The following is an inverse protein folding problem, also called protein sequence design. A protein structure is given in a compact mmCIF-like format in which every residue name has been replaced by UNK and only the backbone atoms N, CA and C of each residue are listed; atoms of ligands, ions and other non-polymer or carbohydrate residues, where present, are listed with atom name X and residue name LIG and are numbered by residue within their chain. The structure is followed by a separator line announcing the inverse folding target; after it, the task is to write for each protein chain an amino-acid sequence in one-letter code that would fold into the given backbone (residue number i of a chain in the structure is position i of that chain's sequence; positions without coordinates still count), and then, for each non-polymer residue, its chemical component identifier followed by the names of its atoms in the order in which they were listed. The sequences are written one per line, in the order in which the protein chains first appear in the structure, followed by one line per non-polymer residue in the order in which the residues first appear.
data_IF_589072471971
#
_entry.id   IF_589072471971
#
_cell.length_a   1.000
_cell.length_b   1.000
_cell.length_c   1.000
_cell.angle_alpha   90.00
_cell.angle_beta   90.00
_cell.angle_gamma   90.00
#
_symmetry.space_group_name_H-M   'P 1'
#
loop_
_entity.id
_entity.type
_entity.pdbx_description
1 polymer ?
#
# COMPACT_ATOMS: atom_id res chain seq x y z
N UNK A 1 -35.07 -44.05 -44.07
CA UNK A 1 -35.90 -42.96 -44.46
C UNK A 1 -36.25 -42.03 -42.97
N UNK A 2 -35.89 -40.64 -43.65
CA UNK A 2 -34.98 -39.57 -42.51
C UNK A 2 -36.05 -39.79 -40.54
N UNK A 3 -34.85 -38.75 -39.72
CA UNK A 3 -35.75 -38.95 -38.28
C UNK A 3 -36.43 -37.43 -38.46
N UNK A 4 -37.04 -37.23 -37.24
CA UNK A 4 -37.37 -35.96 -36.72
C UNK A 4 -37.52 -36.39 -35.32
N UNK A 5 -37.02 -35.12 -34.36
CA UNK A 5 -36.77 -34.01 -34.14
C UNK A 5 -35.97 -33.77 -32.66
N UNK A 6 -34.79 -33.46 -32.42
CA UNK A 6 -34.48 -33.07 -31.07
C UNK A 6 -34.81 -31.86 -31.03
N UNK A 7 -35.93 -31.18 -30.10
CA UNK A 7 -36.23 -29.66 -29.32
C UNK A 7 -36.93 -29.76 -27.95
N UNK A 8 -36.66 -29.07 -27.07
CA UNK A 8 -35.32 -28.10 -26.95
C UNK A 8 -34.98 -28.10 -25.44
N UNK A 9 -33.51 -27.52 -26.09
CA UNK A 9 -33.30 -27.33 -24.27
C UNK A 9 -33.00 -25.69 -24.26
N UNK A 10 -33.80 -25.20 -23.12
CA UNK A 10 -34.15 -23.98 -23.06
C UNK A 10 -32.81 -23.18 -22.24
N UNK A 11 -32.07 -22.92 -23.20
CA UNK A 11 -30.79 -22.30 -22.47
C UNK A 11 -31.20 -21.08 -22.17
N UNK A 12 -31.75 -21.14 -21.09
CA UNK A 12 -32.11 -19.41 -20.22
C UNK A 12 -30.55 -18.38 -20.08
N UNK A 13 -30.38 -18.30 -20.97
CA UNK A 13 -29.08 -16.88 -20.80
C UNK A 13 -29.26 -15.92 -19.90
N UNK A 14 -28.88 -16.41 -18.23
CA UNK A 14 -29.01 -15.34 -17.59
C UNK A 14 -27.82 -14.42 -17.85
N UNK A 15 -28.41 -12.91 -18.97
CA UNK A 15 -27.76 -11.94 -19.02
C UNK A 15 -27.32 -11.68 -17.32
N UNK A 16 -26.29 -11.78 -17.24
CA UNK A 16 -25.53 -11.00 -15.81
C UNK A 16 -25.07 -9.34 -16.46
N UNK A 17 -26.16 -8.77 -16.35
CA UNK A 17 -25.91 -7.16 -16.44
C UNK A 17 -24.93 -6.70 -15.94
N UNK A 18 -23.81 -6.77 -16.14
CA UNK A 18 -22.41 -5.89 -15.03
C UNK A 18 -22.79 -4.61 -14.66
N UNK A 19 -23.75 -4.60 -14.00
CA UNK A 19 -23.86 -3.03 -13.18
C UNK A 19 -22.31 -2.24 -12.79
N UNK A 20 -21.70 -2.22 -13.48
CA UNK A 20 -20.40 -1.11 -13.62
C UNK A 20 -20.98 -0.30 -12.45
N UNK A 21 -20.86 -0.36 -10.99
CA UNK A 21 -20.48 1.01 -9.85
C UNK A 21 -20.00 1.74 -10.32
N UNK A 22 -20.33 2.77 -10.82
CA UNK A 22 -19.50 4.06 -11.29
C UNK A 22 -18.78 4.53 -9.90
N UNK A 23 -17.28 4.23 -10.27
CA UNK A 23 -16.19 4.92 -9.91
C UNK A 23 -16.62 6.69 -8.88
N UNK A 24 -16.82 6.49 -7.49
CA UNK A 24 -16.85 7.74 -7.30
C UNK A 24 -15.38 8.52 -7.49
N UNK A 25 -15.11 9.51 -8.05
CA UNK A 25 -14.26 10.33 -8.51
C UNK A 25 -14.05 10.61 -7.82
N UNK A 26 -12.60 9.99 -7.03
CA UNK A 26 -11.68 9.90 -5.99
C UNK A 26 -10.62 10.74 -6.67
N UNK A 27 -9.98 11.88 -6.45
CA UNK A 27 -9.06 12.72 -7.11
C UNK A 27 -7.81 12.97 -6.77
N UNK A 28 -7.81 11.56 -6.09
CA UNK A 28 -6.34 11.28 -5.74
C UNK A 28 -5.74 10.04 -5.99
N UNK A 29 -4.54 9.65 -6.61
CA UNK A 29 -3.76 8.93 -7.68
C UNK A 29 -3.85 7.69 -7.02
N UNK A 30 -4.39 6.33 -7.47
CA UNK A 30 -4.17 5.23 -7.04
C UNK A 30 -2.93 5.00 -6.99
N UNK A 31 -2.31 3.65 -5.88
CA UNK A 31 -1.08 3.33 -5.34
C UNK A 31 -0.41 2.37 -6.70
N UNK A 32 -1.04 2.70 -7.87
CA UNK A 32 -0.52 2.01 -8.92
C UNK A 32 -0.23 3.10 -10.25
N UNK A 33 -0.63 4.13 -10.06
CA UNK A 33 -0.34 5.59 -10.69
C UNK A 33 1.03 5.93 -10.95
N UNK A 34 1.45 5.61 -12.16
CA UNK A 34 2.87 6.07 -12.68
C UNK A 34 3.46 7.12 -11.82
N UNK A 35 3.06 8.18 -12.13
CA UNK A 35 3.14 9.64 -11.81
C UNK A 35 3.39 9.48 -10.69
N UNK A 36 2.56 9.14 -9.52
CA UNK A 36 2.33 8.83 -7.83
C UNK A 36 3.41 8.59 -7.78
N UNK A 37 4.03 7.52 -8.34
CA UNK A 37 4.98 6.43 -8.08
C UNK A 37 6.60 6.84 -8.12
N UNK A 38 6.71 7.70 -9.44
CA UNK A 38 7.44 8.02 -9.38
C UNK A 38 8.25 10.01 -8.68
N UNK A 39 6.98 10.53 -8.81
CA UNK A 39 7.11 11.18 -7.39
C UNK A 39 7.49 10.98 -6.22
N UNK A 40 7.00 9.77 -5.84
CA UNK A 40 7.34 9.65 -4.78
C UNK A 40 8.62 8.99 -4.33
N UNK A 41 9.03 8.08 -5.53
CA UNK A 41 10.69 7.46 -5.53
C UNK A 41 11.33 8.61 -5.87
N UNK A 42 11.02 9.98 -6.64
CA UNK A 42 12.10 10.50 -7.07
C UNK A 42 12.52 11.66 -5.99
N UNK A 43 11.52 12.32 -5.25
CA UNK A 43 11.92 13.10 -4.26
C UNK A 43 12.50 12.56 -3.21
N UNK A 44 12.16 11.25 -2.69
CA UNK A 44 13.58 10.71 -1.98
C UNK A 44 14.10 10.27 -2.53
N UNK A 45 15.34 10.14 -3.30
CA UNK A 45 16.33 10.10 -3.61
C UNK A 45 17.17 11.55 -3.83
N UNK A 46 16.25 12.61 -4.43
CA UNK A 46 16.68 13.61 -4.22
C UNK A 46 17.41 14.26 -3.38
N UNK A 47 16.47 13.98 -2.21
CA UNK A 47 16.81 14.57 -0.61
C UNK A 47 18.06 13.69 0.19
N UNK A 48 17.96 12.38 -0.39
CA UNK A 48 18.56 11.32 0.06
C UNK A 48 19.97 11.47 -0.48
N UNK A 49 20.21 11.90 -1.94
CA UNK A 49 21.37 12.15 -2.58
C UNK A 49 22.57 13.93 -1.98
N UNK A 50 20.91 14.61 -1.38
CA UNK A 50 21.09 16.20 -1.07
C UNK A 50 21.67 16.55 0.51
N UNK A 51 21.88 14.95 1.29
CA UNK A 51 22.09 15.19 2.79
C UNK A 51 23.20 15.67 3.06
N UNK A 52 23.37 16.91 4.35
CA UNK A 52 24.54 17.46 4.90
C UNK A 52 24.71 17.18 6.15
N UNK A 53 25.38 16.68 6.79
CA UNK A 53 26.77 15.83 6.45
C UNK A 53 26.76 15.01 4.96
N UNK A 54 27.55 14.82 4.42
CA UNK A 54 27.58 13.85 2.86
C UNK A 54 27.61 12.44 3.05
N UNK A 55 26.14 11.24 2.91
CA UNK A 55 26.21 9.96 3.76
C UNK A 55 27.10 8.94 2.74
N UNK A 56 28.23 8.09 3.38
CA UNK A 56 28.79 7.14 2.60
C UNK A 56 28.24 5.78 1.78
N UNK A 57 27.42 5.47 3.12
CA UNK A 57 26.04 4.45 2.62
C UNK A 57 24.60 4.71 2.24
N UNK A 58 24.70 5.57 1.64
CA UNK A 58 23.11 5.89 1.35
C UNK A 58 22.49 5.18 -0.10
N UNK A 59 21.37 4.24 0.84
CA UNK A 59 20.91 3.37 -0.77
C UNK A 59 19.90 3.77 -1.72
N UNK A 60 20.08 3.67 -2.75
CA UNK A 60 18.99 4.24 -3.51
C UNK A 60 17.91 3.81 -3.01
N UNK A 61 16.63 4.40 -3.13
CA UNK A 61 15.54 3.69 -3.06
C UNK A 61 14.24 3.44 -3.97
N UNK A 62 13.30 2.51 -3.97
CA UNK A 62 12.77 2.39 -4.57
C UNK A 62 11.43 1.92 -4.50
N UNK A 63 10.24 1.44 -5.75
CA UNK A 63 9.06 1.23 -5.04
C UNK A 63 8.73 0.12 -4.67
N UNK A 64 8.12 -0.12 -3.92
CA UNK A 64 7.96 -1.66 -3.44
C UNK A 64 6.46 -1.59 -3.40
N UNK A 65 5.25 -2.39 -4.38
CA UNK A 65 3.74 -2.39 -4.29
C UNK A 65 3.41 -3.12 -2.63
N UNK A 66 3.97 -3.59 -2.36
CA UNK A 66 4.14 -4.29 -0.95
C UNK A 66 3.40 -3.28 0.14
N UNK A 67 4.50 -2.40 0.54
CA UNK A 67 4.05 -1.66 1.25
C UNK A 67 3.26 -0.24 0.73
N UNK A 68 3.16 -0.23 -0.53
CA UNK A 68 1.96 1.14 -1.16
C UNK A 68 0.59 0.43 -0.20
N UNK A 69 0.06 -1.16 -0.58
CA UNK A 69 -0.89 -1.77 -0.02
C UNK A 69 -1.07 -1.36 1.39
N UNK A 70 0.23 -1.57 2.09
CA UNK A 70 -0.17 -1.35 3.43
C UNK A 70 -0.36 -0.06 3.60
N UNK A 71 -0.21 0.80 3.04
CA UNK A 71 0.02 2.33 3.92
C UNK A 71 -1.54 2.83 3.02
N UNK A 72 -2.20 2.11 1.63
CA UNK A 72 -3.80 2.41 1.15
C UNK A 72 -3.88 1.60 2.22
N UNK A 73 -4.35 0.54 2.76
CA UNK A 73 -4.60 -0.13 4.21
C UNK A 73 -4.94 0.73 5.25
N UNK A 74 -3.75 0.95 5.83
CA UNK A 74 -3.78 2.20 6.70
C UNK A 74 -4.29 3.03 6.81
N UNK A 75 -4.08 4.60 5.87
CA UNK A 75 -4.48 5.55 5.28
C UNK A 75 -6.18 5.39 5.15
N UNK A 76 -6.89 4.13 4.77
CA UNK A 76 -8.61 4.36 4.87
C UNK A 76 -9.12 4.20 6.48
N UNK A 77 -7.97 3.96 7.62
CA UNK A 77 -8.52 4.45 8.45
C UNK A 77 -9.10 5.68 8.99
N UNK A 78 -8.38 6.57 8.41
CA UNK A 78 -8.37 8.24 8.44
C UNK A 78 -7.82 8.59 9.63
N UNK A 79 -7.13 8.31 10.42
CA UNK A 79 -6.51 8.75 11.62
C UNK A 79 -4.89 9.09 11.86
N UNK A 80 -4.62 9.93 12.21
CA UNK A 80 -3.52 10.63 11.92
C UNK A 80 -2.76 10.17 13.61
N UNK A 81 -2.66 8.76 13.04
CA UNK A 81 -1.60 7.69 14.33
C UNK A 81 -1.12 6.65 13.65
N UNK A 82 0.13 6.10 14.07
CA UNK A 82 0.98 5.61 13.27
C UNK A 82 0.36 4.14 13.44
N UNK A 83 0.61 2.94 12.19
CA UNK A 83 -0.04 1.29 12.60
C UNK A 83 0.52 0.97 12.91
N UNK A 84 -0.87 0.23 14.23
CA UNK A 84 -0.24 -0.51 15.74
C UNK A 84 0.48 -1.55 14.80
N UNK A 85 0.42 -2.34 13.43
CA UNK A 85 0.98 -3.27 13.28
C UNK A 85 2.16 -3.27 12.72
N UNK A 86 3.34 -2.56 12.92
CA UNK A 86 4.30 -2.16 11.95
C UNK A 86 5.88 -3.10 12.56
N UNK A 87 5.36 -3.59 13.92
CA UNK A 87 6.08 -4.45 14.36
C UNK A 87 6.15 -5.83 14.36
N UNK A 88 4.96 -6.25 13.90
CA UNK A 88 4.27 -7.41 13.82
C UNK A 88 4.72 -8.00 12.38
N UNK A 89 5.27 -9.06 12.60
CA UNK A 89 6.15 -9.74 11.06
C UNK A 89 5.08 -10.12 10.29
N UNK A 90 5.47 -10.16 9.15
CA UNK A 90 4.52 -10.67 8.26
C UNK A 90 3.10 -10.33 8.23
N UNK A 91 2.91 -8.84 8.94
CA UNK A 91 1.23 -8.19 9.20
C UNK A 91 0.79 -7.00 8.26
N UNK A 92 2.64 -6.43 7.70
CA UNK A 92 2.92 -5.25 7.32
C UNK A 92 3.15 -5.10 5.86
N UNK A 93 4.07 -6.28 5.99
CA UNK A 93 4.46 -6.89 4.70
C UNK A 93 4.72 -8.27 4.29
N UNK A 94 4.73 -8.84 3.38
CA UNK A 94 4.80 -10.52 3.29
C UNK A 94 6.40 -10.86 3.52
N UNK A 95 7.13 -9.86 3.23
CA UNK A 95 8.90 -10.46 3.10
C UNK A 95 9.51 -9.63 3.97
N UNK A 96 9.52 -8.41 4.62
CA UNK A 96 10.27 -7.30 5.53
C UNK A 96 9.33 -7.48 6.88
N UNK A 97 10.25 -7.84 7.66
CA UNK A 97 9.97 -7.97 9.10
C UNK A 97 10.00 -6.63 9.56
N UNK A 98 10.80 -5.38 8.99
CA UNK A 98 10.61 -4.51 10.22
C UNK A 98 10.18 -3.14 8.69
N UNK A 99 9.24 -2.44 9.26
CA UNK A 99 8.46 -1.61 8.39
C UNK A 99 8.33 0.27 9.33
N UNK A 100 8.96 0.91 8.45
CA UNK A 100 8.63 2.69 9.20
C UNK A 100 7.71 3.20 8.59
N UNK A 101 7.44 4.04 8.94
CA UNK A 101 6.25 5.41 8.92
C UNK A 101 6.39 6.43 8.82
N UNK A 102 5.80 7.43 8.07
CA UNK A 102 5.46 8.73 7.93
C UNK A 102 3.81 9.11 7.85
N UNK A 103 3.84 9.69 8.13
CA UNK A 103 1.71 10.17 8.09
C UNK A 103 2.25 11.50 7.64
N UNK A 104 1.40 11.80 6.71
CA UNK A 104 1.27 13.28 6.14
C UNK A 104 -0.87 13.41 6.44
N UNK A 105 -1.06 14.47 7.28
CA UNK A 105 -2.49 14.86 7.33
C UNK A 105 -2.39 16.53 6.75
N UNK A 106 -3.89 16.61 6.00
CA UNK A 106 -4.04 18.09 5.92
C UNK A 106 -5.49 18.75 5.17
N UNK A 107 -6.35 19.40 5.49
CA UNK A 107 -7.16 19.78 5.01
C UNK A 107 -7.59 21.35 4.48
N UNK A 108 -7.85 21.71 3.31
CA UNK A 108 -8.96 21.15 2.52
C UNK A 108 -8.27 19.72 1.98
N UNK A 109 -8.66 18.49 0.84
CA UNK A 109 -7.75 17.48 0.27
C UNK A 109 -7.14 18.37 -0.83
N UNK A 110 -7.46 18.86 -1.55
CA UNK A 110 -7.12 20.34 -2.66
C UNK A 110 -5.27 20.20 -1.93
N UNK A 111 -5.32 20.27 -0.57
CA UNK A 111 -3.97 21.07 -0.13
C UNK A 111 -2.74 20.10 -0.62
N UNK A 112 -3.73 18.69 -0.45
CA UNK A 112 -2.09 17.26 -1.00
C UNK A 112 -1.60 17.91 -2.25
N UNK A 113 -0.28 18.05 -2.04
CA UNK A 113 0.64 16.64 -3.33
C UNK A 113 1.37 16.29 -2.58
N UNK A 114 1.97 15.35 -3.33
CA UNK A 114 3.28 14.44 -2.52
C UNK A 114 4.90 15.61 -2.18
N UNK A 115 4.83 16.29 -3.42
CA UNK A 115 6.15 17.59 -3.48
C UNK A 115 5.88 18.22 -2.09
N UNK A 116 4.08 18.97 -1.63
CA UNK A 116 4.24 19.30 -0.11
C UNK A 116 4.34 18.55 1.05
N UNK A 117 3.90 17.19 1.01
CA UNK A 117 3.94 16.27 2.23
C UNK A 117 5.33 15.94 2.62
N UNK A 118 5.77 15.47 1.34
CA UNK A 118 7.35 15.13 1.71
C UNK A 118 8.21 16.24 1.88
N UNK A 119 8.16 17.77 1.53
CA UNK A 119 8.82 18.97 1.94
C UNK A 119 8.33 19.37 3.65
N UNK A 120 7.35 18.88 3.83
CA UNK A 120 7.00 19.20 5.31
C UNK A 120 7.88 17.83 5.92
N UNK A 121 7.86 16.74 6.07
CA UNK A 121 8.57 16.04 6.22
C UNK A 121 10.54 16.05 6.44
N UNK A 122 11.13 16.72 5.37
CA UNK A 122 12.23 16.94 4.84
C UNK A 122 12.82 17.96 5.45
N UNK A 123 11.66 18.79 5.81
CA UNK A 123 12.24 20.49 5.91
C UNK A 123 12.39 20.36 7.94
N UNK A 124 12.01 18.88 8.66
CA UNK A 124 12.53 18.63 9.50
C UNK A 124 14.05 18.95 10.20
N UNK A 125 14.97 18.73 8.82
CA UNK A 125 16.61 18.78 8.95
C UNK A 125 16.61 20.28 9.66
N UNK A 126 16.12 21.24 9.35
CA UNK A 126 16.56 22.27 10.15
C UNK A 126 16.34 22.52 11.59
N UNK A 127 16.03 21.27 12.22
CA UNK A 127 15.27 21.14 13.58
C UNK A 127 16.54 19.87 14.14
N UNK A 128 17.19 19.27 13.39
CA UNK A 128 18.48 17.96 13.77
C UNK A 128 19.75 18.13 13.29
N UNK A 129 19.96 17.78 14.58
CA UNK A 129 21.47 18.21 14.55
C UNK A 129 22.36 17.06 14.38
N UNK A 130 23.28 16.33 13.37
CA UNK A 130 23.28 14.98 12.87
C UNK A 130 24.33 14.35 13.84
N UNK A 131 25.85 15.60 14.19
CA UNK A 131 26.68 15.35 15.03
C UNK A 131 26.27 14.49 16.42
N UNK A 132 25.13 15.21 16.64
CA UNK A 132 24.88 15.01 18.44
C UNK A 132 23.98 13.94 18.31
N UNK A 133 23.22 13.90 17.39
CA UNK A 133 21.59 12.62 16.62
C UNK A 133 20.65 13.72 18.06
N UNK A 134 20.36 14.59 17.48
CA UNK A 134 19.63 15.72 18.35
C UNK A 134 19.18 16.07 17.63
N UNK A 135 16.90 15.98 18.08
CA UNK A 135 16.12 16.64 17.82
C UNK A 135 15.88 17.67 18.52
N UNK A 136 15.74 18.85 17.91
CA UNK A 136 15.67 20.44 18.85
C UNK A 136 14.44 19.61 19.98
N UNK A 137 14.51 20.44 21.11
CA UNK A 137 13.66 20.49 21.96
C UNK A 137 11.83 20.64 21.69
N UNK A 138 10.89 20.02 21.47
CA UNK A 138 9.60 20.51 20.85
C UNK A 138 9.50 20.53 19.84
N UNK A 139 10.28 19.61 18.77
CA UNK A 139 10.22 19.88 17.52
C UNK A 139 10.02 18.36 16.65
N UNK A 140 10.05 18.01 15.87
CA UNK A 140 9.65 16.59 14.96
C UNK A 140 10.90 16.32 14.23
N UNK A 141 11.59 15.65 14.19
CA UNK A 141 12.95 15.19 13.32
C UNK A 141 12.44 13.74 12.95
N UNK A 142 11.56 12.49 13.16
CA UNK A 142 11.37 11.91 12.76
C UNK A 142 11.04 11.34 11.77
N UNK A 143 10.08 12.47 10.56
CA UNK A 143 9.78 12.44 9.48
C UNK A 143 11.33 12.06 8.56
N UNK A 144 11.65 13.36 8.93
CA UNK A 144 13.23 13.44 7.80
C UNK A 144 14.44 12.77 8.30
N UNK A 145 14.08 11.53 9.16
CA UNK A 145 14.98 10.89 9.52
C UNK A 145 14.76 9.70 9.06
N UNK A 146 13.75 9.00 8.72
CA UNK A 146 13.13 8.11 8.21
C UNK A 146 13.38 8.15 6.40
N UNK A 147 12.86 9.43 6.26
CA UNK A 147 13.06 9.61 4.62
C UNK A 147 14.55 9.96 4.30
N UNK A 148 15.50 10.79 4.81
CA UNK A 148 17.61 10.09 4.78
C UNK A 148 17.81 8.46 5.34
N UNK A 149 17.05 8.02 5.73
CA UNK A 149 17.75 6.53 6.68
C UNK A 149 17.95 5.95 5.48
N UNK A 150 19.43 5.21 5.80
CA UNK A 150 20.27 4.88 4.60
C UNK A 150 19.99 3.32 4.08
N UNK A 151 19.60 2.48 5.11
CA UNK A 151 19.09 1.36 5.14
C UNK A 151 17.87 1.03 4.79
N UNK A 152 16.67 2.17 4.48
CA UNK A 152 15.68 1.71 4.10
C UNK A 152 15.76 2.15 2.55
N UNK A 153 15.24 1.35 2.05
CA UNK A 153 16.08 1.29 0.46
C UNK A 153 14.39 0.52 -0.64
N UNK A 154 13.70 0.39 0.42
CA UNK A 154 12.08 0.41 -0.18
C UNK A 154 10.85 1.34 0.31
N UNK A 155 9.86 1.63 -0.24
CA UNK A 155 9.51 2.84 -0.16
C UNK A 155 7.62 2.36 -0.87
N UNK A 156 6.87 2.48 -0.23
CA UNK A 156 5.15 2.49 -0.82
C UNK A 156 4.10 3.46 -0.29
N UNK A 157 3.72 4.28 -0.83
CA UNK A 157 2.76 5.19 -0.82
C UNK A 157 1.47 4.82 -0.87
N UNK A 158 0.34 5.67 -0.30
CA UNK A 158 -0.84 5.97 -0.49
C UNK A 158 -1.00 7.22 0.01
N UNK A 159 -2.80 7.61 -0.19
CA UNK A 159 -3.03 9.03 0.10
C UNK A 159 -4.58 8.46 -0.24
N UNK A 160 -5.64 9.37 1.07
CA UNK A 160 -7.03 8.39 1.34
C UNK A 160 -7.98 10.02 1.88
N UNK A 161 -8.54 10.08 0.80
CA UNK A 161 -10.20 11.30 1.11
C UNK A 161 -10.54 10.17 2.34
N UNK A 162 -10.15 11.34 3.31
CA UNK A 162 -11.60 11.18 4.59
C UNK A 162 -12.71 12.23 4.74
N UNK A 163 -13.92 11.76 4.13
CA UNK A 163 -15.22 12.94 4.03
C UNK A 163 -15.34 13.29 5.64
N UNK A 164 -15.36 12.51 6.28
CA UNK A 164 -15.85 12.46 7.95
C UNK A 164 -14.08 13.38 8.43
N UNK A 165 -13.51 13.57 8.11
CA UNK A 165 -12.05 14.14 8.37
C UNK A 165 -11.02 13.07 8.78
N UNK A 166 -9.68 13.97 9.24
CA UNK A 166 -9.25 12.91 9.58
C UNK A 166 -9.07 13.23 11.28
N UNK A 167 -9.24 12.41 12.08
CA UNK A 167 -9.37 11.62 13.34
C UNK A 167 -7.69 12.33 14.05
N UNK A 168 -7.70 12.50 14.82
CA UNK A 168 -6.76 12.91 15.71
C UNK A 168 -5.66 14.12 15.45
N UNK A 169 -6.27 14.95 14.60
CA UNK A 169 -5.88 16.41 13.72
C UNK A 169 -6.44 17.39 14.85
N UNK A 170 -6.53 18.49 14.56
CA UNK A 170 -6.83 19.53 14.79
C UNK A 170 -7.98 20.47 14.17
N UNK A 171 -8.31 19.40 13.02
CA UNK A 171 -9.52 19.70 11.95
C UNK A 171 -10.36 18.95 11.46
N UNK A 172 -10.25 17.52 12.50
CA UNK A 172 -11.02 16.33 12.44
C UNK A 172 -12.46 16.87 11.89
N UNK A 173 -13.17 17.57 11.92
CA UNK A 173 -14.08 17.95 11.45
C UNK A 173 -14.31 17.95 10.24
N UNK A 174 -13.65 18.55 9.25
CA UNK A 174 -13.43 19.01 8.22
C UNK A 174 -13.08 17.99 7.37
N UNK A 175 -13.52 17.47 6.03
CA UNK A 175 -13.33 17.16 4.60
C UNK A 175 -11.62 17.43 4.92
N UNK A 176 -10.80 16.10 4.55
CA UNK A 176 -9.28 15.93 4.70
C UNK A 176 -8.80 14.80 3.96
N UNK A 177 -7.83 15.21 4.00
CA UNK A 177 -6.68 14.01 3.35
C UNK A 177 -5.84 13.52 4.06
N UNK A 178 -5.15 12.32 4.28
CA UNK A 178 -4.01 11.41 5.02
C UNK A 178 -3.47 11.22 3.80
N UNK A 179 -2.14 10.92 3.95
CA UNK A 179 -1.10 10.84 3.05
C UNK A 179 0.06 9.18 3.67
N UNK A 180 0.03 8.57 3.51
CA UNK A 180 0.86 7.40 4.58
C UNK A 180 2.02 6.75 3.75
N UNK A 181 3.49 6.94 3.83
CA UNK A 181 4.34 6.21 3.39
C UNK A 181 4.78 5.29 4.06
N UNK A 182 5.04 3.76 4.00
CA UNK A 182 5.78 2.70 4.80
C UNK A 182 7.27 2.33 4.20
N UNK A 183 7.84 2.22 4.57
CA UNK A 183 9.56 2.26 4.24
C UNK A 183 10.14 0.87 4.80
N UNK A 184 11.36 0.32 3.74
CA UNK A 184 11.60 -1.39 4.47
C UNK A 184 13.36 -1.07 4.12
N UNK A 185 14.20 -1.43 4.96
CA UNK A 185 13.98 -1.48 6.37
C UNK A 185 13.82 -0.35 6.81
N UNK A 186 13.23 -0.88 8.23
CA UNK A 186 12.61 0.19 9.03
C UNK A 186 13.92 1.28 9.44
N UNK A 187 13.35 2.51 9.70
CA UNK A 187 14.36 3.64 10.09
C UNK A 187 14.21 3.77 11.65
N UNK A 188 14.77 5.09 12.16
CA UNK A 188 14.42 5.46 13.44
C UNK A 188 14.72 4.72 14.01
N UNK A 189 16.37 3.73 14.04
CA UNK A 189 16.15 3.01 15.55
C UNK A 189 16.86 3.61 16.43
N UNK A 190 16.58 3.84 17.97
CA UNK A 190 17.21 4.23 19.07
C UNK A 190 18.40 4.27 19.04
N UNK A 191 19.41 5.70 19.16
CA UNK A 191 20.49 5.74 19.46
C UNK A 191 21.19 5.60 18.30
N UNK A 192 20.55 5.09 16.58
CA UNK A 192 21.53 5.42 15.93
C UNK A 192 21.52 7.19 15.07
N UNK A 193 22.36 6.70 14.38
CA UNK A 193 22.02 7.82 13.36
C UNK A 193 21.37 7.31 11.86
N UNK A 194 20.91 8.21 10.59
CA UNK A 194 20.32 7.96 10.24
C UNK A 194 20.80 7.26 8.98
N UNK A 195 22.50 7.20 8.42
CA UNK A 195 23.27 7.02 7.90
C UNK A 195 24.60 7.24 8.27
N UNK A 196 25.91 6.75 7.80
CA UNK A 196 27.00 7.04 8.09
C UNK A 196 27.72 8.29 7.16
N UNK A 197 28.50 9.48 7.90
CA UNK A 197 29.48 10.62 6.88
C UNK A 197 30.53 9.75 6.40
N UNK A 198 30.92 10.80 4.89
CA UNK A 198 31.95 10.46 4.42
C UNK A 198 31.54 10.58 2.76
N UNK A 199 32.33 10.25 1.84
CA UNK A 199 32.65 10.37 0.43
C UNK A 199 31.40 9.45 0.19
N UNK A 200 30.32 9.97 -0.46
CA UNK A 200 29.35 9.40 -1.63
C UNK A 200 29.66 7.76 -2.23
N UNK A 201 29.07 7.24 -1.77
CA UNK A 201 29.22 5.67 -2.11
C UNK A 201 30.45 4.94 -1.19
N UNK A 202 31.15 5.28 -0.88
CA UNK A 202 32.60 4.79 -0.03
C UNK A 202 32.17 3.81 0.75
N UNK A 203 31.03 3.48 1.64
CA UNK A 203 30.85 2.43 2.04
C UNK A 203 29.56 1.55 1.72
N UNK A 204 29.21 1.95 0.56
CA UNK A 204 28.15 0.67 -0.30
C UNK A 204 28.40 -0.36 0.15
N UNK A 205 27.39 -1.70 0.69
CA UNK A 205 27.76 -3.03 1.18
C UNK A 205 27.14 -3.42 0.03
N UNK A 206 27.80 -5.10 -0.40
CA UNK A 206 27.32 -5.82 -1.37
C UNK A 206 28.20 -6.00 -2.47
N UNK A 207 28.08 -7.23 -3.18
CA UNK A 207 28.86 -6.99 -4.68
C UNK A 207 27.82 -6.37 -5.40
N UNK A 208 28.72 -5.80 -6.70
CA UNK A 208 27.81 -5.54 -7.84
C UNK A 208 27.27 -3.99 -7.76
N UNK A 209 27.72 -3.27 -6.70
CA UNK A 209 27.19 -1.97 -6.17
C UNK A 209 27.77 -1.19 -7.22
N UNK A 210 26.84 0.16 -7.77
CA UNK A 210 27.06 1.28 -8.57
C UNK A 210 26.75 2.22 -7.73
N UNK A 211 27.83 3.36 -7.65
CA UNK A 211 27.35 4.65 -7.28
C UNK A 211 26.88 5.56 -8.72
N UNK A 212 25.61 5.99 -8.20
CA UNK A 212 24.24 6.55 -9.03
C UNK A 212 24.10 8.01 -8.49
N UNK A 213 24.52 9.32 -9.16
CA UNK A 213 23.90 10.04 -7.97
C UNK A 213 23.62 10.23 -6.83
N UNK A 214 25.28 9.96 -6.01
CA UNK A 214 25.36 10.08 -4.63
C UNK A 214 25.10 8.83 -3.69
N UNK A 215 24.13 7.94 -4.51
CA UNK A 215 23.39 7.06 -4.21
C UNK A 215 23.67 5.35 -4.28
N UNK A 216 23.92 4.59 -3.67
CA UNK A 216 24.37 3.00 -3.74
C UNK A 216 23.62 2.65 -4.39
N UNK A 217 23.49 2.04 -5.69
CA UNK A 217 22.52 0.89 -6.72
C UNK A 217 22.77 -0.25 -6.25
N UNK A 218 22.00 -1.57 -6.46
CA UNK A 218 22.19 -2.89 -6.51
C UNK A 218 21.11 -3.31 -7.60
N UNK A 219 22.02 -3.49 -8.53
CA UNK A 219 20.40 -4.79 -9.41
C UNK A 219 19.50 -5.48 -8.61
N UNK A 220 20.20 -6.35 -7.39
CA UNK A 220 19.26 -6.99 -7.13
C UNK A 220 18.06 -6.24 -6.24
N UNK A 221 18.12 -5.99 -5.68
CA UNK A 221 17.72 -4.55 -4.58
C UNK A 221 16.82 -3.73 -4.96
N UNK A 222 17.07 -3.40 -5.93
CA UNK A 222 16.57 -2.10 -6.84
C UNK A 222 15.75 -2.83 -7.69
N UNK A 223 15.15 -4.03 -7.86
CA UNK A 223 14.38 -5.02 -8.52
C UNK A 223 12.87 -4.73 -8.01
N UNK A 224 11.85 -4.06 -8.99
CA UNK A 224 10.57 -4.17 -8.49
C UNK A 224 9.93 -5.58 -8.30
N UNK A 225 9.32 -5.98 -7.22
CA UNK A 225 8.85 -7.33 -7.16
C UNK A 225 7.18 -7.02 -6.47
N UNK A 226 6.22 -7.63 -7.34
CA UNK A 226 4.61 -8.24 -7.32
C UNK A 226 4.66 -9.09 -6.09
N UNK A 227 3.41 -8.19 -5.41
CA UNK A 227 3.16 -9.41 -4.75
C UNK A 227 1.68 -9.32 -4.23
N UNK A 228 1.18 -10.81 -4.21
CA UNK A 228 -0.46 -11.00 -4.06
C UNK A 228 -0.86 -11.13 -2.65
N UNK A 229 -0.68 -9.88 -2.37
CA UNK A 229 -0.96 -9.71 -0.67
C UNK A 229 -2.12 -8.62 -0.40
N UNK A 230 -2.91 -8.94 0.97
CA UNK A 230 -3.56 -7.47 1.62
C UNK A 230 -3.25 -8.18 2.91
N UNK A 231 -2.98 -6.68 4.26
CA UNK A 231 -2.99 -6.74 5.39
C UNK A 231 -4.46 -7.02 5.64
N UNK A 232 -4.33 -8.28 6.94
CA UNK A 232 -6.11 -8.75 7.43
C UNK A 232 -6.91 -7.50 8.22
N UNK A 233 -5.98 -6.41 8.37
CA UNK A 233 -6.90 -5.49 9.13
C UNK A 233 -7.05 -4.31 8.14
N UNK A 234 -7.21 -4.11 6.92
CA UNK A 234 -7.81 -3.13 5.86
C UNK A 234 -8.70 -3.46 5.88
N UNK A 235 -9.40 -2.33 6.15
CA UNK A 235 -10.86 -1.86 6.23
C UNK A 235 -11.98 -2.53 4.89
N UNK A 236 -11.40 -1.97 3.88
CA UNK A 236 -11.88 -2.39 2.60
C UNK A 236 -12.10 -3.54 2.31
N UNK A 237 -11.99 -4.67 3.53
CA UNK A 237 -12.29 -6.13 3.75
C UNK A 237 -13.52 -6.82 4.44
N UNK A 238 -13.75 -5.61 4.63
CA UNK A 238 -14.75 -5.44 5.97
C UNK A 238 -16.14 -4.64 5.48
N UNK A 239 -15.68 -3.80 4.47
CA UNK A 239 -16.68 -3.24 3.70
C UNK A 239 -16.91 -4.32 2.10
N UNK A 240 -18.13 -5.15 2.61
CA UNK A 240 -18.86 -5.86 1.70
C UNK A 240 -19.11 -5.32 0.74
N UNK A 241 -19.20 -4.82 -0.96
CA UNK A 241 -19.57 -3.77 -1.58
C UNK A 241 -20.39 -5.13 -2.22
N UNK A 242 -21.45 -4.30 -3.36
CA UNK A 242 -22.71 -4.78 -3.80
C UNK A 242 -22.06 -6.28 -4.79
N UNK A 243 -20.54 -5.78 -5.17
CA UNK A 243 -19.85 -7.42 -6.09
C UNK A 243 -19.95 -8.40 -4.87
N UNK A 244 -19.33 -8.20 -3.74
CA UNK A 244 -19.50 -9.35 -2.99
C UNK A 244 -20.91 -9.99 -2.09
N UNK A 245 -21.75 -9.22 -1.78
CA UNK A 245 -22.91 -9.68 -1.52
C UNK A 245 -23.57 -10.59 -2.98
N UNK A 246 -23.78 -9.64 -4.41
CA UNK A 246 -23.96 -10.48 -5.66
C UNK A 246 -23.24 -12.01 -6.18
N UNK A 247 -21.66 -12.15 -5.41
CA UNK A 247 -20.93 -13.23 -5.15
C UNK A 247 -21.50 -14.01 -4.14
N UNK A 248 -21.92 -13.59 -3.06
CA UNK A 248 -22.62 -14.32 -1.89
C UNK A 248 -24.27 -14.83 -1.92
N UNK A 249 -24.90 -13.78 -2.88
CA UNK A 249 -25.72 -14.57 -3.53
C UNK A 249 -26.19 -15.43 -4.14
N UNK A 250 -25.38 -15.37 -5.72
CA UNK A 250 -25.01 -16.47 -6.33
C UNK A 250 -24.39 -18.02 -5.92
N UNK A 251 -23.73 -17.71 -5.10
CA UNK A 251 -22.85 -19.23 -4.45
C UNK A 251 -23.98 -19.86 -3.92
N UNK A 252 -25.31 -18.72 -2.84
CA UNK A 252 -26.50 -19.68 -1.84
C UNK A 252 -27.23 -19.69 -3.09
N UNK A 253 -27.90 -18.94 -4.21
CA UNK A 253 -28.64 -19.58 -5.58
C UNK A 253 -28.25 -21.08 -6.05
N UNK A 254 -26.57 -21.01 -6.54
CA UNK A 254 -26.48 -22.24 -6.75
C UNK A 254 -26.34 -23.23 -6.30
N UNK A 255 -26.10 -23.32 -4.88
CA UNK A 255 -26.17 -24.46 -3.55
C UNK A 255 -27.63 -24.67 -3.47
N UNK A 256 -28.83 -23.42 -3.48
CA UNK A 256 -29.79 -24.13 -3.59
C UNK A 256 -30.22 -25.07 -4.91
N UNK A 257 -30.22 -24.35 -5.82
CA UNK A 257 -30.05 -25.34 -7.36
C UNK A 257 -29.47 -26.41 -7.14
N UNK A 258 -28.31 -27.35 -6.60
CA UNK A 258 -27.93 -28.29 -6.63
C UNK A 258 -28.84 -28.58 -5.32
N UNK A 259 -29.18 -28.48 -4.51
CA UNK A 259 -30.09 -29.09 -3.75
C UNK A 259 -31.62 -29.91 -4.88
N UNK A 260 -31.97 -28.79 -5.21
CA UNK A 260 -33.42 -28.71 -5.99
C UNK A 260 -33.25 -29.62 -7.11
N UNK A 261 -32.01 -29.89 -8.11
CA UNK A 261 -32.11 -30.44 -8.90
C UNK A 261 -32.03 -32.09 -7.97
N UNK A 262 -31.01 -32.06 -6.91
CA UNK A 262 -30.54 -33.41 -6.43
C UNK A 262 -31.63 -34.06 -6.05
N UNK A 263 -32.72 -33.22 -5.63
CA UNK A 263 -34.02 -33.62 -4.97
C UNK A 263 -34.78 -34.25 -5.57
N UNK A 264 -34.70 -33.77 -7.42
CA UNK A 264 -36.06 -33.50 -8.38
C UNK A 264 -35.40 -35.28 -9.23
N UNK A 265 -33.97 -35.51 -9.30
CA UNK A 265 -33.26 -36.46 -9.63
C UNK A 265 -33.59 -37.45 -8.66
N UNK A 266 -33.69 -37.78 -7.24
CA UNK A 266 -33.97 -38.41 -6.59
C UNK A 266 -35.38 -38.87 -6.80
N UNK A 267 -36.33 -37.87 -6.94
CA UNK A 267 -37.64 -38.13 -6.63
C UNK A 267 -38.64 -38.72 -7.70
N UNK A 268 -37.82 -38.28 -9.09
CA UNK A 268 -38.23 -38.93 -10.54
C UNK A 268 -37.65 -39.88 -11.19
N UNK A 269 -36.30 -39.88 -10.85
CA UNK A 269 -35.28 -40.94 -11.06
C UNK A 269 -34.69 -41.73 -10.03
N UNK A 270 -35.50 -42.15 -9.35
CA UNK A 270 -35.53 -43.21 -7.81
C UNK A 270 -34.12 -44.39 -8.15
N UNK A 271 -34.38 -44.42 -9.73
CA UNK A 271 -33.49 -46.26 -10.21
C UNK A 271 -32.61 -45.68 -10.86
N UNK A 272 -32.18 -44.21 -11.04
CA UNK A 272 -30.91 -43.47 -11.81
C UNK A 272 -29.24 -44.03 -11.12
N UNK A 273 -29.42 -44.43 -9.88
CA UNK A 273 -28.30 -44.67 -8.93
C UNK A 273 -28.05 -46.33 -8.57
N UNK A 274 -29.07 -46.85 -8.97
CA UNK A 274 -28.66 -48.53 -8.98
C UNK A 274 -27.45 -48.83 -10.13
N UNK A 275 -26.12 -48.78 -9.86
CA UNK A 275 -25.20 -49.14 -10.72
C UNK A 275 -25.09 -51.20 -10.28
N UNK A 276 -26.21 -51.75 -11.13
CA UNK A 276 -25.69 -53.11 -11.60
C UNK A 276 -24.41 -53.26 -11.76
#
# INVERSE_FOLDING_TARGET
MRPPHLQGFLLVVICLGSYFGSSENNPFPDITDEKFINDCVRIHNDNRSSVNPPASNMLYMTWDEGLAVTARAWARHCVFEHNIYLRDVRRVHPVFSSVGENIWAGAPPSTFSVMKAMRLWVNEDQYYKYESNVCQQGKMCGHYTQVVWATSYKVGCAVQICPNGVDKTTFSGQIGAIFVCNYATAGNMNGMLPYQTGTACSACEGTNNQCQAKLCRNSERDKQKSYNWTPDWDPALTTCGSSCIAILANRFAALLLTFVTAFGVHRFYPSMFFYE
#
